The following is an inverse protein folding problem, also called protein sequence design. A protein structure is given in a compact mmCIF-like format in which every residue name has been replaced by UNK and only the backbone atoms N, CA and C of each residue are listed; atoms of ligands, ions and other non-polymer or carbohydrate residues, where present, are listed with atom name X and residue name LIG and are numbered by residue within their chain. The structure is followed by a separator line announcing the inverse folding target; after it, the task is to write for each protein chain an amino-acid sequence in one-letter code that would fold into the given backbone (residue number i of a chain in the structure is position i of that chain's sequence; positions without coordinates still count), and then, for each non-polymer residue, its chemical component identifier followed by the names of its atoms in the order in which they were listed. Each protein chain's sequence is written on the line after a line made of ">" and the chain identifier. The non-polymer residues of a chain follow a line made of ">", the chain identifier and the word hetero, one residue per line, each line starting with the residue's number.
data_IF_615455416507
#
_entry.id   IF_615455416507
#
_cell.length_a   1.000
_cell.length_b   1.000
_cell.length_c   1.000
_cell.angle_alpha   90.00
_cell.angle_beta   90.00
_cell.angle_gamma   90.00
#
_symmetry.space_group_name_H-M   'P 1'
#
loop_
_entity.id
_entity.type
_entity.pdbx_description
1 polymer ?
#
# COMPACT_ATOMS: atom_id res chain seq x y z
N UNK A 1 -57.68 3.98 60.82
CA UNK A 1 -58.19 4.17 62.22
C UNK A 1 -59.12 2.07 62.40
N UNK A 2 -58.59 1.37 62.88
CA UNK A 2 -57.96 1.24 64.66
C UNK A 2 -57.05 -0.25 64.52
N UNK A 3 -55.92 -0.02 64.38
CA UNK A 3 -55.21 -0.73 65.87
C UNK A 3 -55.43 -2.57 65.38
N UNK A 4 -54.95 -3.08 65.79
CA UNK A 4 -53.73 -3.58 66.67
C UNK A 4 -54.43 -4.51 67.93
N UNK A 5 -53.88 -5.22 67.69
CA UNK A 5 -53.62 -6.51 69.20
C UNK A 5 -52.27 -7.42 68.74
N UNK A 6 -50.97 -6.73 69.05
CA UNK A 6 -50.08 -7.19 69.73
C UNK A 6 -49.85 -7.86 70.88
N UNK A 7 -48.86 -9.17 70.65
CA UNK A 7 -48.60 -9.86 72.03
C UNK A 7 -48.42 -11.23 71.95
N UNK A 8 -47.19 -11.43 71.70
CA UNK A 8 -46.54 -12.63 72.64
C UNK A 8 -45.39 -12.75 72.09
N UNK A 9 -44.60 -12.78 72.33
CA UNK A 9 -42.96 -12.79 71.97
C UNK A 9 -42.38 -13.60 73.34
N UNK A 10 -41.92 -15.15 73.32
CA UNK A 10 -40.34 -15.81 73.58
C UNK A 10 -40.08 -15.85 75.49
N UNK A 11 -39.70 -16.36 75.67
CA UNK A 11 -38.61 -18.00 75.30
C UNK A 11 -38.52 -19.18 75.81
N UNK A 12 -38.57 -20.37 75.23
CA UNK A 12 -38.50 -21.50 75.75
C UNK A 12 -37.64 -22.52 74.87
N UNK A 13 -36.37 -22.21 74.76
CA UNK A 13 -35.12 -23.80 74.19
C UNK A 13 -36.02 -25.12 73.59
N UNK A 14 -37.13 -25.18 72.91
CA UNK A 14 -37.02 -26.66 71.77
C UNK A 14 -36.07 -26.43 70.94
N UNK A 15 -34.97 -27.87 71.08
CA UNK A 15 -34.66 -28.45 69.41
C UNK A 15 -35.43 -27.81 68.39
N UNK A 16 -34.38 -27.49 67.60
CA UNK A 16 -35.30 -27.50 66.25
C UNK A 16 -34.60 -28.32 65.16
N UNK A 17 -35.28 -29.31 65.40
CA UNK A 17 -35.08 -30.59 64.25
C UNK A 17 -35.73 -29.84 62.62
N UNK A 18 -33.94 -30.27 62.26
CA UNK A 18 -33.39 -29.38 60.97
C UNK A 18 -34.70 -30.39 59.93
N UNK A 19 -35.96 -29.61 59.28
CA UNK A 19 -36.46 -29.56 58.31
C UNK A 19 -35.85 -29.48 57.52
N UNK A 20 -34.75 -30.04 56.93
CA UNK A 20 -34.39 -29.71 55.54
C UNK A 20 -35.34 -30.60 54.37
N UNK A 21 -36.73 -29.61 54.51
CA UNK A 21 -37.46 -30.15 53.67
C UNK A 21 -36.80 -30.05 51.85
N UNK A 22 -36.43 -31.28 51.76
CA UNK A 22 -35.99 -31.43 50.32
C UNK A 22 -37.15 -30.59 49.08
N UNK A 23 -37.24 -29.63 49.24
CA UNK A 23 -38.38 -28.61 48.44
C UNK A 23 -37.27 -29.53 46.78
N UNK A 24 -38.25 -30.50 46.47
CA UNK A 24 -38.25 -31.19 45.29
C UNK A 24 -38.78 -30.11 43.88
N UNK A 25 -37.34 -29.16 43.68
CA UNK A 25 -37.69 -27.50 42.71
C UNK A 25 -38.43 -29.29 41.69
N UNK A 26 -39.66 -28.64 40.83
CA UNK A 26 -39.96 -28.87 40.12
C UNK A 26 -39.70 -28.77 38.57
N UNK A 27 -38.75 -29.42 37.83
CA UNK A 27 -37.99 -29.30 37.03
C UNK A 27 -38.46 -29.74 35.39
N UNK A 28 -38.05 -29.39 34.65
CA UNK A 28 -38.08 -29.74 33.03
C UNK A 28 -36.63 -30.64 32.88
N UNK A 29 -37.10 -31.75 31.50
CA UNK A 29 -36.04 -32.66 31.35
C UNK A 29 -34.67 -31.64 30.96
N UNK A 30 -33.20 -32.37 31.19
CA UNK A 30 -32.21 -31.76 30.42
C UNK A 30 -32.53 -31.23 28.86
N UNK A 31 -32.67 -29.68 29.12
CA UNK A 31 -32.72 -28.81 28.03
C UNK A 31 -34.11 -29.06 27.16
N UNK A 32 -34.08 -27.83 25.89
CA UNK A 32 -35.17 -28.28 25.31
C UNK A 32 -34.54 -28.80 23.66
N UNK A 33 -35.34 -29.82 23.04
CA UNK A 33 -35.15 -29.81 21.73
C UNK A 33 -35.54 -28.69 21.07
N UNK A 34 -34.37 -27.66 20.82
CA UNK A 34 -34.65 -27.09 19.58
C UNK A 34 -34.42 -27.55 18.07
N UNK A 35 -34.68 -28.72 17.55
CA UNK A 35 -34.63 -29.32 16.30
C UNK A 35 -32.90 -30.05 16.31
N UNK A 36 -32.67 -30.33 14.90
CA UNK A 36 -31.30 -30.94 14.63
C UNK A 36 -30.24 -29.82 14.56
N UNK A 37 -29.19 -30.57 15.09
CA UNK A 37 -27.93 -29.21 15.27
C UNK A 37 -27.95 -28.06 15.51
N UNK A 38 -29.11 -28.34 17.06
CA UNK A 38 -29.13 -26.90 17.70
C UNK A 38 -28.48 -27.16 19.51
N UNK A 39 -28.65 -26.51 19.82
CA UNK A 39 -27.63 -26.31 21.55
C UNK A 39 -28.68 -25.75 22.39
N UNK A 40 -29.01 -25.94 23.73
CA UNK A 40 -29.67 -24.72 24.52
C UNK A 40 -28.19 -24.54 25.53
N UNK A 41 -28.41 -23.42 25.67
CA UNK A 41 -27.53 -22.93 27.12
C UNK A 41 -28.38 -22.48 28.12
N UNK A 42 -28.49 -23.12 29.38
CA UNK A 42 -29.37 -22.86 30.84
C UNK A 42 -27.75 -23.62 31.50
N UNK A 43 -28.19 -22.52 32.72
CA UNK A 43 -27.92 -22.85 34.04
C UNK A 43 -28.55 -23.63 35.09
N UNK A 44 -29.75 -23.65 35.04
CA UNK A 44 -30.91 -24.25 35.58
C UNK A 44 -32.22 -24.61 34.83
N UNK A 45 -32.79 -26.13 35.31
CA UNK A 45 -33.97 -26.80 34.57
C UNK A 45 -35.16 -26.35 35.34
N UNK A 46 -35.19 -25.36 35.87
CA UNK A 46 -36.59 -25.15 37.08
C UNK A 46 -37.51 -24.85 36.36
N UNK A 47 -38.76 -25.00 36.55
CA UNK A 47 -40.16 -24.34 35.89
C UNK A 47 -40.39 -23.06 35.94
N UNK A 48 -40.54 -22.21 34.70
CA UNK A 48 -40.61 -20.94 34.76
C UNK A 48 -39.43 -20.18 34.17
N UNK A 49 -38.52 -20.97 33.95
CA UNK A 49 -37.33 -20.54 33.60
C UNK A 49 -37.75 -20.34 32.11
N UNK A 50 -36.19 -19.50 31.01
CA UNK A 50 -35.84 -19.66 29.79
C UNK A 50 -34.62 -19.88 29.37
N UNK A 51 -34.47 -20.36 27.70
CA UNK A 51 -33.40 -20.88 28.03
C UNK A 51 -33.01 -20.35 26.40
N UNK A 52 -31.99 -20.05 25.98
CA UNK A 52 -31.66 -19.41 24.75
C UNK A 52 -30.89 -21.13 23.65
N UNK A 53 -31.62 -20.84 22.48
CA UNK A 53 -31.29 -22.28 21.59
C UNK A 53 -30.34 -21.59 20.39
N UNK A 54 -29.59 -22.14 20.07
CA UNK A 54 -28.29 -21.65 19.20
C UNK A 54 -28.39 -22.60 18.13
N UNK A 55 -27.31 -22.13 16.92
CA UNK A 55 -26.86 -23.67 16.29
C UNK A 55 -25.42 -24.19 17.28
N UNK A 56 -25.41 -25.52 17.08
CA UNK A 56 -24.12 -26.14 17.28
C UNK A 56 -22.93 -25.25 16.72
N UNK A 57 -21.97 -25.85 17.14
CA UNK A 57 -20.52 -25.42 17.07
C UNK A 57 -20.29 -26.27 14.98
N UNK A 58 -19.95 -25.30 14.29
CA UNK A 58 -19.96 -25.82 12.54
C UNK A 58 -21.38 -26.01 11.88
N UNK A 59 -22.10 -24.88 12.62
CA UNK A 59 -23.61 -24.74 11.85
C UNK A 59 -23.96 -23.24 11.97
N UNK A 60 -24.98 -22.83 11.16
CA UNK A 60 -25.28 -21.54 11.23
C UNK A 60 -27.30 -21.37 10.61
N UNK A 61 -27.43 -20.20 11.05
CA UNK A 61 -28.96 -19.86 10.33
C UNK A 61 -28.78 -19.75 8.84
N UNK A 62 -29.96 -19.71 7.83
CA UNK A 62 -29.73 -19.29 6.56
C UNK A 62 -29.59 -17.67 6.55
N UNK A 63 -29.16 -17.01 5.85
CA UNK A 63 -29.20 -15.67 5.63
C UNK A 63 -30.64 -15.11 6.04
N UNK A 64 -31.21 -14.03 6.64
CA UNK A 64 -32.23 -13.44 6.99
C UNK A 64 -33.12 -14.27 7.75
N UNK A 65 -32.87 -15.35 8.70
CA UNK A 65 -33.34 -15.77 9.40
C UNK A 65 -32.67 -15.53 10.96
N UNK A 66 -33.89 -16.11 11.78
CA UNK A 66 -33.45 -15.75 13.48
C UNK A 66 -32.18 -16.51 13.71
N UNK A 67 -31.13 -15.88 14.30
CA UNK A 67 -30.10 -16.77 14.52
C UNK A 67 -30.35 -17.71 16.17
N UNK A 68 -31.52 -17.25 16.94
CA UNK A 68 -31.97 -17.86 18.03
C UNK A 68 -32.99 -17.90 18.35
N UNK A 69 -33.34 -19.07 18.95
CA UNK A 69 -34.82 -19.11 19.50
C UNK A 69 -34.75 -18.98 21.09
N UNK A 70 -35.77 -18.72 21.68
CA UNK A 70 -36.09 -19.13 23.11
C UNK A 70 -36.85 -19.78 23.49
N UNK A 71 -37.06 -20.66 24.13
CA UNK A 71 -37.83 -21.72 25.18
C UNK A 71 -37.89 -21.70 26.56
N UNK A 72 -39.17 -21.68 27.00
CA UNK A 72 -39.48 -21.62 28.20
C UNK A 72 -39.65 -22.82 28.79
N UNK A 73 -39.43 -23.01 30.55
CA UNK A 73 -39.80 -24.15 30.81
C UNK A 73 -41.28 -23.97 32.03
N UNK A 74 -42.32 -24.92 31.60
CA UNK A 74 -43.48 -24.51 32.05
C UNK A 74 -43.68 -24.78 33.74
N UNK A 75 -44.54 -24.02 33.94
CA UNK A 75 -44.99 -24.42 35.33
C UNK A 75 -45.71 -25.71 35.79
N UNK A 76 -46.85 -25.79 34.80
CA UNK A 76 -48.17 -26.57 34.39
C UNK A 76 -47.64 -28.10 34.02
N UNK A 77 -46.75 -28.09 32.93
CA UNK A 77 -46.15 -29.40 32.51
C UNK A 77 -45.14 -30.07 32.65
N UNK A 78 -44.40 -29.05 32.81
CA UNK A 78 -42.69 -29.49 33.20
C UNK A 78 -42.28 -29.78 31.80
N UNK A 79 -42.57 -29.10 30.99
CA UNK A 79 -42.18 -29.05 29.75
C UNK A 79 -41.37 -28.05 29.08
N UNK A 80 -40.61 -28.21 27.63
CA UNK A 80 -39.96 -26.97 27.38
C UNK A 80 -41.06 -26.45 26.08
N UNK A 81 -41.49 -24.82 26.20
CA UNK A 81 -42.47 -24.56 25.02
C UNK A 81 -41.33 -25.20 24.03
N UNK A 82 -41.93 -25.20 22.66
CA UNK A 82 -41.20 -24.91 21.99
C UNK A 82 -40.43 -23.35 21.38
N UNK A 83 -39.60 -23.62 20.57
CA UNK A 83 -38.53 -22.38 20.33
C UNK A 83 -39.37 -21.43 19.98
N UNK A 84 -39.57 -20.28 20.40
CA UNK A 84 -39.74 -19.12 19.53
C UNK A 84 -39.16 -17.69 19.29
N UNK A 85 -38.47 -17.21 18.07
CA UNK A 85 -38.98 -18.11 16.87
C UNK A 85 -38.23 -19.64 16.75
N UNK A 86 -39.08 -20.38 15.27
CA UNK A 86 -37.79 -21.47 15.37
C UNK A 86 -36.91 -20.81 14.73
N UNK A 87 -35.55 -21.67 15.05
CA UNK A 87 -34.37 -21.64 14.10
C UNK A 87 -34.24 -22.98 13.39
N UNK A 88 -33.98 -22.88 12.04
CA UNK A 88 -33.65 -24.22 11.32
C UNK A 88 -31.54 -23.98 11.05
N UNK A 89 -31.22 -25.02 11.77
CA UNK A 89 -29.42 -24.71 11.37
C UNK A 89 -28.83 -25.78 10.35
N UNK A 90 -28.05 -24.96 9.27
CA UNK A 90 -27.66 -25.95 8.72
C UNK A 90 -26.04 -25.85 8.44
N UNK A 91 -25.00 -26.62 7.87
CA UNK A 91 -23.75 -26.55 8.20
C UNK A 91 -23.18 -25.05 7.83
N UNK A 92 -22.02 -24.57 8.77
CA UNK A 92 -21.63 -23.49 8.18
C UNK A 92 -20.27 -24.09 7.15
N UNK A 93 -20.40 -23.80 6.05
CA UNK A 93 -19.24 -23.92 4.95
C UNK A 93 -18.71 -22.76 4.48
N UNK A 94 -19.11 -21.85 5.14
CA UNK A 94 -18.03 -20.38 4.93
C UNK A 94 -16.51 -20.90 5.17
N UNK A 95 -16.02 -19.81 4.54
CA UNK A 95 -14.19 -19.98 5.09
C UNK A 95 -14.23 -18.81 6.28
N UNK A 96 -13.75 -19.46 7.60
CA UNK A 96 -13.65 -19.10 8.40
C UNK A 96 -12.71 -17.67 9.09
N UNK A 97 -11.75 -17.31 8.09
CA UNK A 97 -10.68 -15.78 8.10
C UNK A 97 -12.00 -15.13 7.20
N UNK A 98 -11.05 -14.01 6.70
CA UNK A 98 -10.67 -13.40 5.73
C UNK A 98 -9.73 -13.58 4.67
N UNK A 99 -10.18 -13.67 3.78
CA UNK A 99 -9.22 -13.67 2.60
C UNK A 99 -7.96 -13.14 2.56
N UNK A 100 -6.56 -13.77 2.29
CA UNK A 100 -5.68 -13.25 2.14
C UNK A 100 -5.77 -11.92 1.60
N UNK A 101 -4.47 -10.88 1.42
CA UNK A 101 -4.37 -9.59 1.24
C UNK A 101 -3.01 -9.04 0.69
N UNK A 102 -2.98 -9.34 -0.75
CA UNK A 102 -1.20 -9.64 -0.97
C UNK A 102 -1.31 -7.63 -1.17
N UNK A 103 0.43 -7.73 -0.89
CA UNK A 103 0.65 -6.28 -1.07
C UNK A 103 0.19 -5.84 -2.38
N UNK A 104 0.16 -4.42 -2.24
CA UNK A 104 -0.15 -3.63 -3.76
C UNK A 104 -1.24 -4.40 -4.04
N UNK A 105 -1.92 -5.23 -3.82
CA UNK A 105 -2.74 -5.67 -4.85
C UNK A 105 -4.23 -4.74 -4.86
N UNK A 106 -5.24 -4.78 -5.71
CA UNK A 106 -6.61 -4.87 -5.33
C UNK A 106 -7.30 -6.49 -5.60
N UNK A 107 -8.32 -6.51 -4.57
CA UNK A 107 -9.32 -7.48 -4.84
C UNK A 107 -10.33 -7.40 -5.51
N UNK A 108 -10.68 -8.35 -6.01
CA UNK A 108 -12.29 -8.05 -6.89
C UNK A 108 -13.22 -9.48 -6.28
N UNK A 109 -14.48 -9.02 -5.58
CA UNK A 109 -14.65 -9.79 -4.02
C UNK A 109 -16.12 -9.13 -4.07
N UNK A 110 -17.21 -10.05 -3.60
CA UNK A 110 -18.42 -9.42 -3.68
C UNK A 110 -18.86 -9.12 -1.73
N UNK A 111 -17.70 -9.93 -1.80
CA UNK A 111 -18.20 -10.31 0.08
C UNK A 111 -18.13 -11.49 0.81
N UNK A 112 -18.78 -12.98 -0.43
CA UNK A 112 -19.34 -14.11 -0.09
C UNK A 112 -18.24 -14.81 0.33
N UNK A 113 -18.52 -15.55 1.38
CA UNK A 113 -17.72 -16.55 2.06
C UNK A 113 -17.85 -18.13 1.63
N UNK A 114 -18.59 -18.52 1.11
CA UNK A 114 -19.50 -19.55 0.81
C UNK A 114 -18.38 -20.68 0.30
N UNK A 115 -18.31 -21.80 0.73
CA UNK A 115 -17.59 -22.65 0.10
C UNK A 115 -17.83 -22.58 -1.93
N UNK A 116 -16.37 -22.75 -2.29
CA UNK A 116 -16.45 -22.58 -3.73
C UNK A 116 -16.15 -20.97 -4.32
N UNK A 117 -16.08 -19.82 -3.59
CA UNK A 117 -16.37 -18.91 -3.67
C UNK A 117 -15.16 -18.69 -3.97
N UNK A 118 -14.84 -17.74 -5.45
CA UNK A 118 -13.58 -17.33 -5.93
C UNK A 118 -12.99 -16.24 -5.87
N UNK A 119 -12.15 -15.44 -5.28
CA UNK A 119 -11.60 -14.36 -5.40
C UNK A 119 -10.35 -14.09 -6.45
N UNK A 120 -10.42 -13.00 -7.06
CA UNK A 120 -9.42 -12.38 -7.87
C UNK A 120 -8.76 -11.67 -7.83
N UNK A 121 -7.29 -11.45 -7.52
CA UNK A 121 -6.60 -10.11 -7.43
C UNK A 121 -5.47 -9.89 -8.61
N UNK A 122 -5.56 -8.69 -8.54
CA UNK A 122 -4.71 -8.13 -9.73
C UNK A 122 -3.80 -7.20 -9.07
N UNK A 123 -2.55 -6.72 -9.65
CA UNK A 123 -2.32 -5.23 -9.18
C UNK A 123 -2.53 -3.98 -9.09
N UNK A 124 -2.83 -2.87 -8.38
CA UNK A 124 -3.16 -2.00 -8.42
C UNK A 124 -2.49 -1.13 -9.79
N UNK A 125 -3.44 -0.20 -10.18
CA UNK A 125 -2.67 1.00 -10.52
C UNK A 125 -1.32 1.35 -10.50
N UNK A 126 -0.47 1.47 -11.45
CA UNK A 126 0.93 1.63 -10.96
C UNK A 126 1.65 0.35 -11.01
N UNK A 127 1.05 -0.52 -10.72
CA UNK A 127 2.12 -1.83 -9.73
C UNK A 127 2.04 -2.69 -11.10
N UNK A 128 3.59 -3.26 -11.82
CA UNK A 128 3.26 -4.81 -12.82
C UNK A 128 3.64 -5.89 -11.31
N UNK A 129 2.72 -7.26 -12.38
CA UNK A 129 2.90 -8.14 -12.41
C UNK A 129 4.54 -8.61 -11.91
N UNK A 130 4.79 -9.21 -11.33
CA UNK A 130 6.01 -10.05 -11.89
C UNK A 130 6.06 -11.66 -11.91
N UNK A 131 5.01 -12.14 -11.43
CA UNK A 131 4.23 -13.27 -12.22
C UNK A 131 2.74 -13.35 -12.82
N UNK A 132 1.93 -14.45 -12.66
CA UNK A 132 0.83 -14.23 -13.28
C UNK A 132 -0.12 -13.04 -13.54
N UNK A 133 -0.79 -12.88 -14.37
CA UNK A 133 -1.40 -11.83 -14.23
C UNK A 133 -2.57 -11.06 -13.00
N UNK A 134 -2.61 -12.53 -12.56
CA UNK A 134 -3.78 -12.61 -11.82
C UNK A 134 -3.45 -13.61 -10.77
N UNK A 135 -3.96 -13.75 -9.48
CA UNK A 135 -4.30 -14.77 -8.80
C UNK A 135 -5.64 -14.94 -8.12
N UNK A 136 -6.17 -16.51 -8.22
CA UNK A 136 -7.33 -16.93 -7.48
C UNK A 136 -7.53 -17.14 -6.40
N UNK A 137 -7.85 -17.34 -5.65
CA UNK A 137 -8.35 -17.76 -4.01
C UNK A 137 -9.75 -18.36 -4.13
N UNK A 138 -9.69 -19.68 -3.79
CA UNK A 138 -10.79 -20.29 -3.73
C UNK A 138 -11.08 -20.65 -1.92
N UNK A 139 -12.86 -20.47 -1.76
CA UNK A 139 -12.75 -20.94 -0.35
C UNK A 139 -13.23 -22.72 -0.26
N UNK A 140 -12.51 -23.33 0.27
CA UNK A 140 -12.53 -24.92 0.26
C UNK A 140 -12.32 -25.34 1.37
N UNK A 141 -13.28 -26.34 2.11
CA UNK A 141 -12.87 -26.92 3.40
C UNK A 141 -12.95 -25.73 4.61
N UNK A 142 -13.12 -24.75 4.31
CA UNK A 142 -13.49 -23.51 5.36
C UNK A 142 -12.42 -22.59 5.49
N UNK A 143 -11.25 -22.71 4.25
CA UNK A 143 -9.99 -22.30 4.18
C UNK A 143 -9.87 -21.56 2.58
N UNK A 144 -9.42 -20.61 2.75
CA UNK A 144 -8.85 -19.75 1.75
C UNK A 144 -7.73 -20.72 1.08
N UNK A 145 -8.12 -21.59 -0.42
CA UNK A 145 -7.23 -21.95 -0.88
C UNK A 145 -6.58 -21.32 -2.27
N UNK A 146 -5.04 -21.21 -2.43
CA UNK A 146 -4.51 -20.51 -3.44
C UNK A 146 -4.66 -21.41 -4.77
N UNK A 147 -5.25 -20.92 -6.01
CA UNK A 147 -5.89 -22.05 -7.15
C UNK A 147 -4.61 -22.14 -8.36
N UNK A 148 -4.37 -20.58 -8.64
CA UNK A 148 -3.21 -20.29 -9.23
C UNK A 148 -1.59 -20.09 -8.99
N UNK A 149 -1.07 -19.31 -9.45
CA UNK A 149 0.52 -18.65 -8.83
C UNK A 149 0.31 -17.33 -7.51
N UNK A 150 0.65 -17.42 -6.63
CA UNK A 150 0.88 -16.24 -6.10
C UNK A 150 1.39 -15.14 -7.09
N UNK A 151 0.68 -13.82 -6.29
CA UNK A 151 0.70 -12.64 -7.36
C UNK A 151 1.98 -11.67 -6.65
N UNK A 152 2.88 -11.44 -7.66
CA UNK A 152 3.67 -10.36 -6.83
C UNK A 152 3.59 -8.92 -7.44
N UNK A 153 2.83 -7.80 -7.12
CA UNK A 153 3.06 -6.66 -7.72
C UNK A 153 4.07 -5.62 -6.81
N UNK A 154 5.57 -5.50 -7.31
CA UNK A 154 6.03 -4.23 -7.38
C UNK A 154 5.95 -3.23 -7.84
N UNK A 155 6.57 -1.95 -7.23
CA UNK A 155 6.51 -0.92 -7.80
C UNK A 155 7.37 -0.85 -8.68
N UNK A 156 6.77 -0.47 -10.29
CA UNK A 156 7.43 -0.25 -11.44
C UNK A 156 8.85 0.61 -11.07
N UNK A 157 10.15 0.26 -10.87
CA UNK A 157 11.54 1.02 -10.70
C UNK A 157 11.22 0.87 -12.37
N UNK A 158 11.35 2.33 -12.75
CA UNK A 158 12.40 2.70 -13.82
C UNK A 158 13.08 2.36 -14.54
N UNK A 159 13.46 2.04 -15.68
CA UNK A 159 14.73 1.69 -16.01
C UNK A 159 15.75 2.19 -15.92
N UNK A 160 16.91 2.20 -16.90
CA UNK A 160 17.54 2.27 -16.94
C UNK A 160 17.76 3.82 -17.46
N UNK A 161 18.24 5.02 -16.78
CA UNK A 161 18.04 6.36 -16.86
C UNK A 161 18.68 6.64 -18.44
N UNK A 162 18.58 7.64 -19.15
CA UNK A 162 18.84 8.28 -20.49
C UNK A 162 20.62 8.26 -20.23
N UNK A 163 21.41 8.07 -20.95
CA UNK A 163 22.90 7.97 -21.08
C UNK A 163 23.30 9.55 -20.68
N UNK A 164 23.84 9.44 -19.23
CA UNK A 164 24.98 10.46 -19.13
C UNK A 164 25.40 11.29 -20.43
N UNK A 165 25.36 12.69 -20.53
CA UNK A 165 25.97 13.00 -21.20
C UNK A 165 28.04 13.01 -21.28
N UNK A 166 28.52 13.53 -22.28
CA UNK A 166 29.88 13.81 -21.36
C UNK A 166 30.38 14.61 -20.81
N UNK A 167 31.01 14.79 -20.12
CA UNK A 167 31.30 15.70 -18.55
C UNK A 167 29.82 16.08 -17.83
N UNK A 168 28.94 14.92 -18.11
CA UNK A 168 27.88 15.11 -17.40
C UNK A 168 27.97 14.34 -15.67
N UNK A 169 26.92 14.51 -15.16
CA UNK A 169 26.62 13.84 -13.26
C UNK A 169 25.50 13.52 -13.44
N UNK A 170 25.09 12.86 -13.09
CA UNK A 170 23.62 12.59 -12.88
C UNK A 170 23.59 12.01 -11.12
N UNK A 171 22.09 12.49 -10.58
CA UNK A 171 22.16 12.59 -9.32
C UNK A 171 20.85 11.66 -9.14
N UNK A 172 20.65 10.74 -8.02
CA UNK A 172 19.52 10.18 -8.04
C UNK A 172 18.55 11.31 -6.44
N UNK A 173 17.78 12.21 -6.84
CA UNK A 173 16.38 12.98 -5.94
C UNK A 173 15.77 11.87 -4.98
N UNK A 174 15.11 10.89 -6.05
CA UNK A 174 14.12 10.20 -5.41
C UNK A 174 14.27 8.48 -6.80
N UNK A 175 13.41 8.00 -6.37
CA UNK A 175 12.67 6.85 -7.11
C UNK A 175 12.42 7.29 -8.43
N UNK A 176 11.50 8.15 -8.39
CA UNK A 176 10.76 8.88 -9.83
C UNK A 176 11.91 9.83 -10.42
N UNK A 177 12.46 10.75 -9.45
CA UNK A 177 13.25 11.50 -10.02
C UNK A 177 14.84 11.71 -10.28
N UNK A 178 15.09 12.16 -11.15
CA UNK A 178 16.82 12.52 -11.73
C UNK A 178 17.20 13.45 -11.93
N UNK A 179 18.53 13.95 -11.95
CA UNK A 179 18.83 15.30 -11.95
C UNK A 179 20.30 15.02 -12.92
N UNK A 180 20.11 15.76 -13.71
CA UNK A 180 21.86 16.05 -14.85
C UNK A 180 22.16 17.36 -14.67
N UNK A 181 22.99 16.69 -14.02
CA UNK A 181 24.58 18.16 -13.82
C UNK A 181 25.58 18.55 -14.89
N UNK A 182 26.34 19.56 -15.29
CA UNK A 182 27.54 19.00 -16.16
C UNK A 182 28.76 19.39 -14.57
N UNK A 183 29.96 18.80 -14.85
CA UNK A 183 30.65 18.60 -14.05
C UNK A 183 31.26 20.10 -14.05
N UNK A 184 32.25 19.84 -12.97
CA UNK A 184 32.56 21.14 -12.31
C UNK A 184 33.86 21.95 -13.27
N UNK A 185 34.39 21.47 -14.34
CA UNK A 185 35.04 21.65 -15.65
C UNK A 185 34.45 22.05 -16.65
N UNK A 186 32.88 21.75 -16.64
CA UNK A 186 32.36 21.53 -17.93
C UNK A 186 31.56 22.69 -17.70
N UNK A 187 31.17 23.51 -18.92
CA UNK A 187 29.96 24.55 -19.25
C UNK A 187 28.97 23.90 -20.05
N UNK A 188 27.67 24.28 -19.67
CA UNK A 188 26.89 23.86 -20.74
C UNK A 188 26.78 24.64 -21.98
N UNK A 189 25.96 23.94 -23.19
CA UNK A 189 25.94 24.88 -24.00
C UNK A 189 24.15 25.34 -23.77
N UNK A 190 24.32 26.26 -22.86
CA UNK A 190 22.36 26.73 -22.57
C UNK A 190 22.52 27.18 -20.55
N UNK A 191 20.93 27.83 -20.91
CA UNK A 191 20.80 28.40 -19.56
C UNK A 191 20.99 28.38 -18.46
N UNK A 192 20.97 27.24 -18.13
CA UNK A 192 20.86 26.17 -16.65
C UNK A 192 21.95 25.25 -16.63
N UNK A 193 22.63 24.94 -15.45
CA UNK A 193 24.04 23.94 -15.19
C UNK A 193 23.03 22.97 -14.89
N UNK A 194 21.91 22.51 -14.53
CA UNK A 194 20.78 21.57 -14.05
C UNK A 194 19.57 21.64 -15.08
N UNK A 195 19.56 20.21 -15.12
CA UNK A 195 18.26 19.46 -15.60
C UNK A 195 17.65 17.88 -14.92
N UNK A 196 16.78 18.36 -14.09
CA UNK A 196 15.57 17.79 -13.78
C UNK A 196 14.74 16.78 -14.67
N UNK A 197 14.85 15.43 -14.86
CA UNK A 197 13.73 14.21 -15.88
C UNK A 197 12.83 14.08 -14.48
N UNK A 198 11.91 13.47 -14.60
CA UNK A 198 10.91 12.27 -13.97
C UNK A 198 10.46 11.46 -14.91
N UNK A 199 10.26 10.40 -13.83
CA UNK A 199 9.89 9.05 -14.13
C UNK A 199 8.52 8.54 -14.65
N UNK A 200 7.75 8.36 -15.49
CA UNK A 200 6.50 8.79 -16.22
C UNK A 200 6.13 7.65 -16.93
N UNK A 201 5.21 6.71 -15.67
CA UNK A 201 4.68 5.57 -17.27
C UNK A 201 5.85 4.76 -17.03
N UNK A 202 6.74 4.66 -16.26
CA UNK A 202 7.90 3.55 -16.05
C UNK A 202 9.15 3.60 -16.81
N UNK A 203 8.83 4.86 -17.90
CA UNK A 203 9.70 5.65 -18.63
C UNK A 203 10.21 6.73 -18.30
N UNK A 204 11.60 6.86 -18.24
CA UNK A 204 12.79 8.17 -18.30
C UNK A 204 11.91 9.19 -18.96
N UNK A 205 11.55 10.36 -18.76
CA UNK A 205 11.34 11.71 -19.50
C UNK A 205 13.06 11.89 -20.34
N UNK A 206 12.43 12.02 -21.85
CA UNK A 206 13.98 12.21 -22.68
C UNK A 206 14.81 13.63 -22.27
N UNK A 207 15.90 13.11 -22.31
CA UNK A 207 17.37 14.08 -22.05
C UNK A 207 16.93 15.36 -23.12
N UNK A 208 16.73 16.68 -23.03
CA UNK A 208 16.69 17.27 -23.51
C UNK A 208 17.70 17.43 -25.04
N UNK A 209 17.74 16.96 -26.08
CA UNK A 209 19.11 17.31 -26.61
C UNK A 209 19.41 18.39 -27.06
N UNK A 210 19.28 19.59 -26.54
CA UNK A 210 19.86 20.91 -25.88
C UNK A 210 20.36 21.00 -24.75
N UNK A 211 20.79 19.71 -24.19
CA UNK A 211 21.51 19.50 -22.90
C UNK A 211 22.50 18.70 -23.07
N UNK A 212 23.97 19.85 -23.12
CA UNK A 212 25.66 19.88 -23.60
C UNK A 212 26.01 19.83 -22.66
N UNK A 213 26.98 19.34 -22.12
CA UNK A 213 28.28 19.35 -21.36
C UNK A 213 29.42 19.44 -22.32
N UNK A 214 30.57 21.08 -22.33
CA UNK A 214 31.31 21.01 -22.99
C UNK A 214 32.41 21.10 -21.93
N UNK A 215 33.58 20.75 -22.51
CA UNK A 215 35.15 21.14 -21.32
C UNK A 215 35.80 22.06 -21.58
N UNK A 216 35.82 23.11 -20.64
CA UNK A 216 36.42 24.09 -20.42
C UNK A 216 37.59 23.76 -21.33
N UNK A 217 38.18 23.45 -21.44
CA UNK A 217 39.96 22.98 -22.81
C UNK A 217 39.32 23.05 -23.97
N UNK A 218 38.19 23.34 -24.12
CA UNK A 218 37.90 23.90 -25.70
C UNK A 218 36.74 25.16 -25.76
N UNK A 219 36.90 26.20 -24.24
CA UNK A 219 36.56 27.57 -24.68
C UNK A 219 38.11 28.13 -25.65
N UNK A 220 37.71 27.79 -26.65
CA UNK A 220 38.04 29.14 -28.13
C UNK A 220 38.53 30.44 -27.49
N UNK A 221 39.85 30.61 -27.25
CA UNK A 221 40.28 31.97 -26.95
C UNK A 221 39.68 32.88 -28.19
N UNK A 222 38.82 32.31 -29.10
CA UNK A 222 38.69 33.41 -30.41
C UNK A 222 37.36 34.35 -29.76
N UNK A 223 36.54 33.65 -28.54
CA UNK A 223 35.38 34.54 -28.06
C UNK A 223 35.94 35.89 -27.62
N UNK A 224 37.10 35.68 -26.50
CA UNK A 224 37.55 37.28 -26.19
C UNK A 224 38.43 37.93 -26.94
N UNK A 225 38.97 37.54 -27.98
CA UNK A 225 39.32 38.66 -29.23
C UNK A 225 38.25 39.33 -30.11
N UNK A 226 37.29 38.83 -30.27
CA UNK A 226 36.13 39.53 -31.00
C UNK A 226 35.49 40.50 -29.69
N UNK A 227 35.12 40.43 -28.27
CA UNK A 227 35.31 40.89 -27.66
C UNK A 227 35.73 42.34 -27.02
N UNK A 228 37.12 41.83 -27.56
CA UNK A 228 38.07 42.79 -27.07
C UNK A 228 38.37 43.81 -28.20
N UNK A 229 38.16 43.37 -29.36
CA UNK A 229 38.24 44.28 -30.69
C UNK A 229 37.38 45.47 -30.34
N UNK A 230 35.94 44.63 -29.79
CA UNK A 230 34.69 45.59 -30.26
C UNK A 230 34.03 46.72 -28.93
N UNK A 231 34.94 46.52 -28.37
CA UNK A 231 34.61 47.43 -27.33
C UNK A 231 35.07 48.45 -26.80
N UNK A 232 36.42 48.70 -27.28
CA UNK A 232 37.43 49.70 -26.32
C UNK A 232 38.84 50.72 -27.18
N UNK A 233 38.50 50.47 -28.47
CA UNK A 233 38.71 51.34 -29.95
C UNK A 233 38.44 51.45 -31.12
N UNK A 234 38.43 52.77 -31.24
CA UNK A 234 38.23 53.49 -32.26
C UNK A 234 39.15 53.17 -33.88
N UNK A 235 37.87 53.12 -34.70
CA UNK A 235 38.55 52.16 -35.53
C UNK A 235 39.71 52.28 -36.19
N UNK A 236 40.03 53.90 -36.02
CA UNK A 236 41.29 54.30 -36.36
C UNK A 236 42.48 53.98 -35.86
N UNK A 237 42.33 53.58 -34.38
CA UNK A 237 43.54 52.82 -33.58
C UNK A 237 43.61 51.36 -34.00
N UNK A 238 42.88 50.63 -34.42
CA UNK A 238 43.12 49.43 -34.82
C UNK A 238 43.87 49.13 -36.18
N UNK A 239 43.22 50.05 -37.04
CA UNK A 239 44.21 49.82 -38.61
C UNK A 239 45.74 50.60 -38.28
N UNK A 240 46.04 51.61 -37.10
CA UNK A 240 47.87 51.98 -36.92
C UNK A 240 48.00 50.40 -36.00
N UNK A 241 47.37 49.93 -35.29
CA UNK A 241 48.09 48.76 -34.59
C UNK A 241 48.56 47.67 -35.49
N UNK A 242 47.24 47.32 -36.90
CA UNK A 242 47.57 46.47 -37.58
C UNK A 242 48.26 47.08 -39.02
N UNK A 243 48.61 48.57 -38.81
CA UNK A 243 49.91 48.89 -39.66
C UNK A 243 51.56 48.66 -39.11
N UNK A 244 51.29 49.21 -37.52
CA UNK A 244 52.45 48.90 -36.75
C UNK A 244 52.89 46.98 -36.75
N UNK A 245 52.14 46.10 -36.14
CA UNK A 245 52.23 44.90 -36.39
C UNK A 245 53.21 44.43 -37.92
N UNK A 246 52.13 44.64 -39.13
CA UNK A 246 52.84 44.71 -40.12
C UNK A 246 54.67 45.35 -40.61
N UNK A 247 54.53 46.63 -40.11
CA UNK A 247 55.83 47.22 -40.00
C UNK A 247 56.96 45.92 -38.94
N UNK A 248 56.23 45.61 -37.70
CA UNK A 248 57.02 44.47 -36.58
C UNK A 248 57.21 43.28 -37.47
N UNK A 249 56.93 42.76 -38.06
CA UNK A 249 56.20 41.71 -38.94
C UNK A 249 57.39 41.10 -39.68
N UNK A 250 57.88 42.32 -40.67
CA UNK A 250 59.15 42.63 -41.76
C UNK A 250 60.75 42.38 -41.58
N UNK A 251 60.80 42.63 -39.76
CA UNK A 251 61.83 42.47 -39.27
C UNK A 251 61.81 40.81 -38.69
N UNK A 252 63.02 40.80 -38.86
CA UNK A 252 63.38 38.71 -38.65
C UNK A 252 63.59 38.88 -37.27
N UNK A 253 64.16 39.50 -36.63
CA UNK A 253 64.62 39.20 -35.15
C UNK A 253 63.01 39.32 -34.49
N UNK A 254 62.14 39.73 -34.42
CA UNK A 254 60.93 40.45 -33.76
C UNK A 254 59.78 38.89 -32.87
N UNK A 255 59.85 38.69 -31.82
CA UNK A 255 58.86 37.94 -30.69
C UNK A 255 58.32 37.13 -31.68
N UNK A 256 57.51 37.98 -32.65
CA UNK A 256 56.13 38.34 -33.07
C UNK A 256 56.05 37.04 -34.56
N UNK A 257 57.59 36.82 -35.35
CA UNK A 257 57.33 35.96 -36.31
C UNK A 257 57.55 34.70 -35.64
N UNK A 258 58.43 34.23 -34.51
CA UNK A 258 58.42 33.09 -34.09
C UNK A 258 56.83 32.65 -33.77
N UNK A 259 55.46 33.70 -33.71
CA UNK A 259 54.21 32.98 -33.25
C UNK A 259 53.53 32.61 -34.57
N UNK A 260 53.76 33.45 -35.63
CA UNK A 260 53.60 32.76 -37.19
C UNK A 260 53.97 31.34 -37.91
N UNK A 261 55.57 30.91 -37.51
CA UNK A 261 55.97 29.87 -38.13
C UNK A 261 55.25 28.23 -37.12
N UNK A 262 54.40 28.74 -35.80
CA UNK A 262 53.92 27.89 -35.32
C UNK A 262 52.12 26.79 -35.93
N UNK A 263 51.92 27.95 -36.74
CA UNK A 263 50.94 27.43 -37.37
C UNK A 263 50.39 27.37 -38.33
N UNK A 264 51.13 26.42 -39.10
CA UNK A 264 51.08 25.52 -40.71
C UNK A 264 51.18 23.97 -40.04
N UNK A 265 49.85 23.64 -39.29
CA UNK A 265 49.48 22.54 -39.81
C UNK A 265 49.35 21.97 -41.46
N UNK A 266 50.59 20.96 -41.90
CA UNK A 266 50.00 20.65 -43.31
C UNK A 266 49.07 20.28 -43.50
N UNK A 267 48.04 20.61 -44.55
CA UNK A 267 46.88 20.15 -44.93
C UNK A 267 47.24 19.54 -45.83
N UNK A 268 48.06 18.02 -46.62
CA UNK A 268 48.31 17.41 -47.17
C UNK A 268 46.91 16.95 -48.41
N UNK A 269 47.22 17.73 -49.66
CA UNK A 269 45.97 16.97 -50.85
C UNK A 269 46.15 15.79 -50.32
#
# INVERSE_FOLDING_TARGET
>A
MLQAVAGNTLDGLGSVQNFTKKFSLRACPEGPDGGENTQASFTKNVAGTSVTITCKAGYRTNPGEATRGRSKCSHETLTWTPPSPNITCVEDKRCYRNPPNPINTRRIWDGQKEEGTEIVYSCRILYKTLTDEKSIYRCENKVWTLVTSEIKCDPPKCGDPPQVPDHGVLTYNSWDQITYQCDTYAIRSGVNSEHKISCKNFTWEELPKSFKCVGSDTYDAHQEWENFLNITLPVSTVLVFLVILCLLATRSDSPFCKICKGSTKEVSY
#
